data_IF_547547321567
#
_entry.id   IF_547547321567
#
_cell.length_a   1.000
_cell.length_b   1.000
_cell.length_c   1.000
_cell.angle_alpha   90.00
_cell.angle_beta   90.00
_cell.angle_gamma   90.00
#
_symmetry.space_group_name_H-M   'P 1'
#
loop_
_entity.id
_entity.type
_entity.pdbx_description
1 polymer ?
#
# COMPACT_ATOMS: atom_id res chain seq x y z
N UNK A 1 -16.25 20.44 11.83
CA UNK A 1 -15.55 20.76 10.34
C UNK A 1 -15.95 19.83 8.86
N UNK A 2 -16.41 21.06 7.76
CA UNK A 2 -16.85 19.98 6.76
C UNK A 2 -15.90 19.01 5.97
N UNK A 3 -15.66 18.00 6.21
CA UNK A 3 -15.04 17.10 5.30
C UNK A 3 -14.68 17.50 3.70
N UNK A 4 -13.31 17.40 3.19
CA UNK A 4 -13.10 18.47 2.18
C UNK A 4 -14.01 17.05 1.29
N UNK A 5 -14.09 17.71 -0.03
CA UNK A 5 -15.15 17.25 -1.61
C UNK A 5 -14.39 16.58 -2.06
N UNK A 6 -14.55 15.60 -2.62
CA UNK A 6 -13.98 15.02 -4.27
C UNK A 6 -14.91 15.72 -5.16
N UNK A 7 -14.57 16.63 -5.96
CA UNK A 7 -15.40 17.23 -7.19
C UNK A 7 -15.02 16.24 -8.41
N UNK A 8 -15.63 15.90 -9.43
CA UNK A 8 -15.22 15.59 -10.46
C UNK A 8 -15.38 16.16 -12.27
N UNK A 9 -14.78 16.04 -12.70
CA UNK A 9 -15.25 17.11 -14.53
C UNK A 9 -15.85 15.99 -15.10
N UNK A 10 -17.08 16.65 -15.64
CA UNK A 10 -18.19 15.96 -16.65
C UNK A 10 -17.05 15.90 -18.20
N UNK A 11 -17.74 14.50 -18.96
CA UNK A 11 -17.53 14.56 -20.37
C UNK A 11 -17.09 16.04 -21.21
N UNK A 12 -17.71 17.01 -20.62
CA UNK A 12 -18.21 18.17 -21.78
C UNK A 12 -17.42 19.29 -20.90
N UNK A 13 -17.01 19.16 -19.43
CA UNK A 13 -15.98 19.77 -19.06
C UNK A 13 -14.45 19.39 -19.49
N UNK A 14 -14.52 18.45 -19.78
CA UNK A 14 -12.90 17.82 -19.83
C UNK A 14 -12.78 18.32 -21.41
N UNK A 15 -10.73 19.05 -21.33
CA UNK A 15 -10.08 19.33 -22.42
C UNK A 15 -8.95 18.47 -22.92
N UNK A 16 -8.73 18.25 -23.82
CA UNK A 16 -7.28 17.41 -24.43
C UNK A 16 -6.12 18.32 -24.08
N UNK A 17 -5.28 17.57 -23.23
CA UNK A 17 -4.13 18.62 -22.71
C UNK A 17 -4.39 18.48 -20.96
N UNK A 18 -5.88 18.52 -20.42
CA UNK A 18 -5.95 18.71 -18.91
C UNK A 18 -5.20 17.56 -18.60
N UNK A 19 -4.45 17.11 -17.28
CA UNK A 19 -3.99 16.54 -16.44
C UNK A 19 -4.13 16.78 -14.92
N UNK A 20 -3.50 16.11 -14.20
CA UNK A 20 -3.74 15.82 -12.81
C UNK A 20 -2.54 14.84 -12.51
N UNK A 21 -1.82 14.81 -11.31
CA UNK A 21 -0.92 14.35 -10.68
C UNK A 21 -1.20 14.24 -9.13
N UNK A 22 -0.69 13.39 -8.55
CA UNK A 22 -0.63 13.02 -7.41
C UNK A 22 1.22 12.79 -7.01
N UNK A 23 1.86 12.73 -5.83
CA UNK A 23 3.41 12.61 -5.37
C UNK A 23 2.97 11.67 -4.23
N UNK A 24 3.77 10.35 -4.16
CA UNK A 24 3.99 9.68 -2.84
C UNK A 24 5.03 9.17 -2.95
N UNK A 25 5.71 9.19 -1.44
CA UNK A 25 7.50 8.48 -0.93
C UNK A 25 6.64 7.24 -0.80
N UNK A 26 7.45 6.33 -1.26
CA UNK A 26 7.38 4.41 -1.50
C UNK A 26 7.77 4.15 0.32
N UNK A 27 6.81 3.07 0.81
CA UNK A 27 7.27 2.89 2.24
C UNK A 27 7.14 1.70 2.59
N UNK A 28 7.94 1.01 3.04
CA UNK A 28 8.03 -0.09 3.72
C UNK A 28 6.78 -0.88 3.68
N UNK A 29 5.65 -0.08 4.31
CA UNK A 29 4.65 -0.68 4.93
C UNK A 29 3.69 -0.58 3.60
N UNK A 30 4.04 0.22 2.43
CA UNK A 30 3.33 0.10 1.62
C UNK A 30 3.43 -1.37 0.29
N UNK A 31 4.51 -1.89 0.60
CA UNK A 31 5.14 -3.13 -0.01
C UNK A 31 4.26 -4.27 0.68
N UNK A 32 4.36 -4.40 2.17
CA UNK A 32 3.53 -5.38 3.60
C UNK A 32 2.24 -5.33 2.89
N UNK A 33 1.42 -4.30 2.69
CA UNK A 33 0.14 -3.69 2.59
C UNK A 33 0.06 -4.21 0.93
N UNK A 34 0.42 -4.44 -0.11
CA UNK A 34 0.59 -4.64 -1.53
C UNK A 34 0.60 -5.74 -1.25
N UNK A 35 1.48 -6.46 -0.69
CA UNK A 35 1.77 -8.23 -0.62
C UNK A 35 0.23 -8.22 0.18
N UNK A 36 -0.10 -8.35 1.00
CA UNK A 36 -1.35 -8.71 1.71
C UNK A 36 -2.50 -8.53 0.88
N UNK A 37 -2.65 -7.55 0.30
CA UNK A 37 -3.88 -7.55 -0.67
C UNK A 37 -3.63 -8.12 -1.96
N UNK A 38 -2.67 -8.19 -2.41
CA UNK A 38 -2.53 -9.10 -3.81
C UNK A 38 -2.27 -10.34 -3.75
N UNK A 39 -1.68 -11.09 -2.94
CA UNK A 39 -1.61 -12.28 -2.16
C UNK A 39 0.10 -12.54 -3.13
N UNK A 40 0.82 -11.04 -3.71
CA UNK A 40 2.07 -11.24 -3.90
C UNK A 40 3.45 -11.43 -3.45
N UNK A 41 3.59 -12.69 -2.83
CA UNK A 41 4.80 -12.71 -1.81
C UNK A 41 5.85 -12.94 -2.12
N UNK A 42 6.52 -12.94 -3.40
CA UNK A 42 7.65 -13.04 -4.12
C UNK A 42 8.77 -12.41 -3.60
N UNK A 43 9.75 -13.36 -3.13
CA UNK A 43 10.87 -13.02 -1.92
C UNK A 43 11.58 -11.71 -2.57
N UNK A 44 11.44 -11.03 -3.60
CA UNK A 44 12.03 -9.96 -4.52
C UNK A 44 11.62 -8.65 -3.62
N UNK A 45 10.41 -9.08 -3.41
CA UNK A 45 9.54 -7.61 -2.61
C UNK A 45 9.72 -7.56 -1.09
N UNK A 46 9.84 -8.83 -0.30
CA UNK A 46 9.65 -9.22 1.05
C UNK A 46 10.91 -9.58 2.16
N UNK A 47 11.74 -10.24 1.24
CA UNK A 47 13.13 -10.54 1.52
C UNK A 47 14.67 -9.98 1.37
N UNK A 48 14.96 -9.22 2.63
CA UNK A 48 15.84 -8.71 1.83
C UNK A 48 17.43 -9.27 1.56
N UNK A 49 17.37 -10.22 2.75
CA UNK A 49 18.52 -11.14 1.64
C UNK A 49 18.55 -12.15 0.27
N UNK A 50 17.35 -12.33 -0.14
CA UNK A 50 16.76 -12.68 -1.44
C UNK A 50 17.35 -11.38 -1.86
N UNK A 51 16.72 -10.25 -2.14
CA UNK A 51 16.40 -9.05 -3.24
C UNK A 51 18.12 -8.65 -3.16
N UNK A 52 18.90 -9.28 -2.44
CA UNK A 52 20.27 -8.24 -2.54
C UNK A 52 21.08 -9.67 -3.42
N UNK A 53 20.67 -10.66 -3.72
CA UNK A 53 21.43 -11.49 -4.70
C UNK A 53 20.56 -11.87 -6.19
N UNK A 54 19.30 -10.80 -6.08
CA UNK A 54 18.49 -10.52 -7.59
C UNK A 54 19.08 -9.46 -8.15
N UNK A 55 18.71 -9.57 -9.50
CA UNK A 55 19.29 -8.45 -10.49
C UNK A 55 19.17 -7.00 -10.09
N UNK A 56 18.10 -6.62 -9.23
CA UNK A 56 18.14 -5.22 -8.95
C UNK A 56 18.69 -5.32 -7.54
N UNK A 57 19.28 -6.32 -6.62
CA UNK A 57 20.04 -5.81 -5.71
C UNK A 57 19.44 -5.45 -4.57
N UNK A 58 18.41 -5.31 -4.12
CA UNK A 58 17.64 -4.91 -3.16
C UNK A 58 16.40 -4.53 -3.24
N UNK A 59 15.13 -4.57 -2.22
CA UNK A 59 13.93 -4.94 -1.98
C UNK A 59 13.31 -3.55 -2.88
N UNK A 60 12.51 -4.23 -4.02
CA UNK A 60 11.60 -3.14 -4.62
C UNK A 60 10.19 -3.13 -4.52
N UNK A 61 9.01 -2.55 -4.88
CA UNK A 61 7.75 -2.38 -4.80
C UNK A 61 7.13 -3.26 -5.88
N UNK A 62 6.08 -3.84 -5.60
CA UNK A 62 5.15 -4.18 -6.65
C UNK A 62 5.35 -3.04 -7.69
N UNK A 63 5.45 -3.30 -8.70
CA UNK A 63 5.09 -2.39 -10.10
C UNK A 63 3.86 -2.15 -10.11
N UNK A 64 2.81 -2.59 -9.65
CA UNK A 64 1.47 -2.41 -10.07
C UNK A 64 0.65 -1.49 -9.05
N UNK A 65 1.60 -1.23 -7.71
CA UNK A 65 1.41 -0.12 -6.65
C UNK A 65 1.60 1.29 -7.62
N UNK A 66 2.40 1.48 -8.77
CA UNK A 66 1.63 2.51 -9.13
C UNK A 66 0.87 2.59 -9.81
N UNK A 67 0.51 1.80 -10.44
CA UNK A 67 -0.99 1.26 -11.25
C UNK A 67 -2.19 1.50 -10.46
N UNK A 68 -2.10 1.14 -8.99
CA UNK A 68 -2.81 2.09 -7.96
C UNK A 68 -2.52 3.50 -7.98
N UNK A 69 -1.87 4.27 -8.05
CA UNK A 69 -1.60 5.53 -7.88
C UNK A 69 -2.74 6.15 -8.93
N UNK A 70 -2.49 5.47 -10.38
CA UNK A 70 -3.06 5.84 -11.56
C UNK A 70 -4.35 5.52 -11.26
N UNK A 71 -4.83 4.71 -11.13
CA UNK A 71 -6.32 4.39 -10.67
C UNK A 71 -6.66 5.34 -9.41
N UNK A 72 -6.16 5.94 -7.91
CA UNK A 72 -6.66 6.79 -7.59
C UNK A 72 -6.79 8.19 -8.14
N UNK A 73 -5.97 8.75 -9.16
CA UNK A 73 -6.25 10.09 -9.99
C UNK A 73 -7.32 9.60 -10.85
N UNK A 74 -8.04 8.77 -11.48
CA UNK A 74 -8.70 8.63 -12.53
C UNK A 74 -10.71 8.71 -11.63
N UNK A 75 -10.45 7.88 -10.07
CA UNK A 75 -11.43 7.90 -9.75
C UNK A 75 -11.64 9.19 -8.68
N UNK A 76 -10.93 9.70 -8.42
CA UNK A 76 -10.86 11.13 -7.33
C UNK A 76 -10.58 12.14 -7.69
N UNK A 77 -9.83 12.66 -8.76
CA UNK A 77 -9.16 13.85 -9.13
C UNK A 77 -9.72 14.21 -10.70
N UNK A 78 -9.43 13.11 -11.76
CA UNK A 78 -9.28 13.15 -13.37
C UNK A 78 -9.91 12.29 -14.06
N UNK A 79 -11.08 12.28 -14.83
CA UNK A 79 -12.48 12.95 -14.41
C UNK A 79 -12.59 13.01 -13.01
N UNK A 80 -12.53 12.02 -11.78
CA UNK A 80 -12.84 12.04 -10.68
C UNK A 80 -14.14 11.35 -10.32
N UNK A 81 -14.98 11.38 -9.41
CA UNK A 81 -16.43 10.81 -9.26
C UNK A 81 -17.02 10.42 -10.09
N UNK A 82 -17.76 9.59 -10.34
CA UNK A 82 -18.68 8.97 -11.05
C UNK A 82 -17.74 8.24 -12.59
N UNK A 83 -16.31 8.40 -12.28
CA UNK A 83 -15.75 8.06 -13.57
C UNK A 83 -15.90 6.49 -13.94
N UNK A 84 -15.81 5.56 -15.02
CA UNK A 84 -16.31 3.93 -15.41
C UNK A 84 -14.69 3.75 -16.06
N UNK A 85 -13.69 2.74 -15.33
CA UNK A 85 -12.37 2.67 -15.56
C UNK A 85 -12.62 1.28 -16.74
N UNK A 86 -12.47 0.94 -17.70
CA UNK A 86 -12.68 0.53 -18.59
C UNK A 86 -11.43 -0.46 -19.38
N UNK A 87 -9.82 0.24 -19.51
CA UNK A 87 -9.15 -0.66 -19.48
C UNK A 87 -7.97 0.63 -18.82
N UNK A 88 -6.82 -0.30 -18.87
CA UNK A 88 -5.65 0.38 -18.75
C UNK A 88 -4.11 -0.69 -19.61
N UNK A 89 -3.55 0.37 -19.70
CA UNK A 89 -2.06 -0.45 -20.27
C UNK A 89 -1.21 0.03 -19.63
N UNK A 90 0.13 -0.91 -19.33
CA UNK A 90 1.19 -0.65 -18.23
C UNK A 90 2.51 -0.95 -18.69
N UNK A 91 3.56 -0.38 -19.10
CA UNK A 91 4.50 -0.57 -19.50
C UNK A 91 5.94 -0.27 -17.97
N UNK A 92 5.90 -1.28 -17.08
CA UNK A 92 6.95 -0.98 -16.29
C UNK A 92 8.54 -1.15 -16.85
N UNK A 93 8.93 0.45 -16.70
CA UNK A 93 10.46 0.74 -17.24
C UNK A 93 11.18 0.89 -16.10
N UNK A 94 11.56 0.54 -15.18
CA UNK A 94 12.48 0.61 -14.36
C UNK A 94 11.97 0.13 -12.60
N UNK A 95 12.60 -0.75 -11.77
CA UNK A 95 12.33 -0.71 -10.31
C UNK A 95 11.68 0.66 -9.69
N UNK A 96 11.05 0.59 -8.55
CA UNK A 96 10.91 1.49 -7.55
C UNK A 96 11.04 1.03 -5.93
N UNK A 97 11.84 1.44 -5.36
CA UNK A 97 12.26 1.17 -3.88
C UNK A 97 11.77 1.99 -3.26
N UNK A 98 11.86 1.37 -1.97
CA UNK A 98 11.37 1.96 -0.46
C UNK A 98 12.57 3.70 -0.67
N UNK A 99 11.49 4.49 -0.11
CA UNK A 99 12.44 6.21 0.05
C UNK A 99 11.87 6.37 -1.64
N UNK A 100 12.03 6.22 -2.71
CA UNK A 100 11.59 6.60 -3.90
C UNK A 100 10.75 7.75 -3.77
N UNK A 101 10.59 8.59 -4.21
CA UNK A 101 9.28 9.49 -4.61
C UNK A 101 8.64 9.62 -6.03
N UNK A 102 7.49 8.84 -6.04
CA UNK A 102 7.37 8.56 -7.37
C UNK A 102 5.82 9.93 -7.46
N UNK A 103 5.78 10.35 -8.57
CA UNK A 103 4.94 11.61 -9.24
C UNK A 103 3.99 10.85 -10.38
N UNK A 104 2.58 10.62 -10.27
CA UNK A 104 2.24 9.95 -10.76
C UNK A 104 1.31 11.26 -12.03
N UNK A 105 1.10 10.86 -12.80
CA UNK A 105 0.53 11.69 -14.14
C UNK A 105 -0.49 10.94 -14.74
N UNK A 106 -1.70 11.76 -14.63
CA UNK A 106 -2.48 11.34 -15.90
C UNK A 106 -2.82 12.70 -16.90
N UNK A 107 -3.18 12.62 -18.46
CA UNK A 107 -3.36 13.62 -19.10
C UNK A 107 -4.25 13.19 -20.38
N UNK A 108 -5.68 13.59 -20.56
CA UNK A 108 -6.40 13.18 -21.45
C UNK A 108 -5.85 13.62 -23.00
N UNK A 109 -5.41 12.37 -23.94
CA UNK A 109 -5.16 12.43 -24.69
C UNK A 109 -6.54 12.72 -26.23
N UNK A 110 -7.54 12.15 -25.71
CA UNK A 110 -8.33 12.13 -26.46
C UNK A 110 -9.84 11.69 -25.90
N UNK A 111 -11.10 12.33 -26.56
CA UNK A 111 -12.08 12.70 -26.34
C UNK A 111 -13.13 12.01 -27.51
N UNK A 112 -14.22 10.59 -27.03
CA UNK A 112 -14.98 10.27 -27.60
C UNK A 112 -16.46 10.46 -27.67
N UNK A 113 -16.92 10.99 -28.44
CA UNK A 113 -18.70 11.61 -27.61
C UNK A 113 -19.31 10.53 -27.51
N UNK A 114 -19.41 9.68 -28.64
CA UNK A 114 -20.43 8.57 -28.74
C UNK A 114 -21.02 8.21 -27.27
N UNK A 115 -19.56 7.60 -26.59
CA UNK A 115 -20.01 7.23 -25.54
C UNK A 115 -19.33 7.79 -24.14
N UNK A 116 -19.15 9.19 -24.95
CA UNK A 116 -18.20 9.82 -23.49
C UNK A 116 -16.64 8.87 -22.80
N UNK A 117 -16.08 8.40 -23.95
CA UNK A 117 -14.80 7.67 -23.49
C UNK A 117 -13.81 8.55 -23.95
N UNK A 118 -12.93 8.59 -22.50
CA UNK A 118 -11.87 9.17 -22.67
C UNK A 118 -10.96 8.67 -22.50
N UNK A 119 -9.44 8.60 -23.61
CA UNK A 119 -8.41 8.04 -23.89
C UNK A 119 -7.67 9.05 -22.79
N UNK A 120 -6.74 8.94 -22.02
CA UNK A 120 -6.00 9.16 -20.96
C UNK A 120 -3.82 8.98 -21.48
N UNK A 121 -3.23 9.42 -21.52
CA UNK A 121 -1.84 9.49 -20.93
C UNK A 121 -1.51 8.59 -19.39
N UNK A 122 -0.71 7.87 -19.28
CA UNK A 122 -0.39 7.60 -17.65
C UNK A 122 1.15 7.29 -17.77
N UNK A 123 1.31 8.33 -16.70
CA UNK A 123 2.67 8.43 -16.50
C UNK A 123 3.57 8.28 -14.90
N UNK A 124 4.11 7.65 -14.83
CA UNK A 124 5.11 7.90 -13.30
C UNK A 124 6.49 8.01 -13.59
N UNK A 125 7.05 9.24 -12.44
CA UNK A 125 8.10 9.20 -12.55
C UNK A 125 8.74 9.33 -11.18
N UNK A 126 9.73 9.29 -11.32
CA UNK A 126 10.49 9.42 -9.57
C UNK A 126 11.21 10.84 -10.00
N UNK A 127 11.97 10.93 -8.57
CA UNK A 127 12.32 12.12 -8.24
C UNK A 127 13.76 12.62 -8.93
N UNK A 128 14.12 11.71 -9.53
CA UNK A 128 15.15 12.27 -10.99
C UNK A 128 14.02 12.50 -12.04
N UNK A 129 13.16 12.80 -12.18
CA UNK A 129 12.33 12.35 -13.60
C UNK A 129 12.68 11.57 -14.22
N UNK A 130 12.87 10.44 -13.95
CA UNK A 130 13.10 9.21 -14.36
C UNK A 130 11.68 8.15 -14.99
N UNK A 131 11.34 7.95 -15.75
CA UNK A 131 10.03 7.57 -16.23
C UNK A 131 10.67 6.26 -15.39
N UNK A 132 9.23 5.74 -14.20
CA UNK A 132 9.02 4.22 -14.10
C UNK A 132 8.31 3.77 -14.64
N UNK A 133 7.21 3.99 -15.05
CA UNK A 133 6.17 3.75 -15.64
C UNK A 133 5.22 4.47 -16.45
N UNK A 134 5.06 4.14 -17.89
CA UNK A 134 4.04 4.60 -19.10
C UNK A 134 3.26 3.75 -19.54
N UNK A 135 2.15 4.16 -19.83
CA UNK A 135 0.80 3.68 -20.49
C UNK A 135 -0.13 4.72 -20.60
N UNK A 136 -1.17 3.68 -20.77
CA UNK A 136 -2.49 4.39 -21.19
C UNK A 136 -3.64 3.70 -20.98
N UNK A 137 -4.81 4.89 -20.46
CA UNK A 137 -5.92 4.14 -19.83
C UNK A 137 -6.99 4.91 -20.91
N UNK A 138 -8.14 4.01 -20.93
CA UNK A 138 -9.42 4.19 -21.08
C UNK A 138 -10.20 4.15 -20.33
N UNK A 139 -11.38 5.24 -19.91
CA UNK A 139 -12.12 5.61 -19.20
C UNK A 139 -13.87 5.92 -20.04
N UNK A 140 -15.05 5.99 -19.30
CA UNK A 140 -15.66 6.87 -19.48
C UNK A 140 -16.29 7.92 -18.54
N UNK A 141 -16.12 9.28 -18.97
CA UNK A 141 -16.23 10.12 -18.57
C UNK A 141 -17.78 10.10 -17.58
N UNK A 142 -17.81 11.15 -16.50
CA UNK A 142 -19.08 11.09 -15.88
C UNK A 142 -20.11 12.19 -16.67
N UNK A 143 -21.39 12.16 -16.68
CA UNK A 143 -22.03 13.23 -17.47
C UNK A 143 -22.40 14.37 -16.55
N UNK A 144 -22.54 14.08 -15.15
CA UNK A 144 -23.43 14.28 -14.27
C UNK A 144 -22.26 15.29 -13.05
N UNK A 145 -22.00 16.47 -12.77
CA UNK A 145 -21.71 16.69 -11.92
C UNK A 145 -21.47 16.24 -10.26
N UNK A 146 -20.82 15.79 -9.66
CA UNK A 146 -20.48 15.58 -8.22
C UNK A 146 -19.78 15.80 -7.41
N UNK A 147 -20.10 16.16 -5.85
CA UNK A 147 -19.44 15.97 -5.38
C UNK A 147 -19.49 15.69 -3.99
N UNK A 148 -19.07 14.68 -3.68
CA UNK A 148 -19.09 13.63 -2.60
C UNK A 148 -18.03 14.04 -1.58
N UNK A 149 -18.56 13.59 -0.19
CA UNK A 149 -17.60 13.27 1.10
C UNK A 149 -16.54 13.03 0.68
N UNK A 150 -15.06 13.39 1.16
CA UNK A 150 -14.05 12.14 1.12
C UNK A 150 -14.12 11.18 2.35
N UNK A 151 -14.14 9.96 1.47
CA UNK A 151 -13.71 9.20 3.00
C UNK A 151 -12.77 8.68 3.86
N UNK A 152 -12.02 8.69 4.76
CA UNK A 152 -10.76 8.27 5.32
C UNK A 152 -11.18 6.91 4.99
N UNK A 153 -9.66 6.62 4.78
CA UNK A 153 -9.28 5.23 5.08
C UNK A 153 -9.05 4.87 6.50
N UNK A 154 -9.02 3.23 6.50
CA UNK A 154 -9.01 2.85 7.88
C UNK A 154 -7.73 3.08 8.09
N UNK A 155 -7.46 2.76 9.39
CA UNK A 155 -5.95 2.70 10.13
C UNK A 155 -6.14 1.50 10.17
N UNK A 156 -5.02 0.82 9.62
CA UNK A 156 -4.18 -0.49 9.25
C UNK A 156 -2.37 -0.77 10.26
N UNK A 157 -3.01 -1.39 11.36
CA UNK A 157 -1.98 -2.10 12.01
C UNK A 157 -1.27 -3.48 10.84
N UNK A 158 -0.26 -3.32 10.39
CA UNK A 158 0.71 -4.02 10.36
C UNK A 158 1.39 -5.01 11.33
N UNK A 159 1.36 -6.09 11.80
CA UNK A 159 1.69 -6.99 12.38
C UNK A 159 2.53 -8.17 11.89
N UNK A 160 3.64 -7.34 12.03
CA UNK A 160 5.28 -7.96 11.37
C UNK A 160 5.72 -8.90 12.18
N UNK A 161 5.16 -10.21 11.83
CA UNK A 161 5.54 -11.40 12.46
C UNK A 161 7.29 -11.33 12.71
N UNK A 162 7.88 -10.72 11.90
CA UNK A 162 9.37 -11.24 11.67
C UNK A 162 10.32 -11.00 13.35
N UNK A 163 10.05 -9.09 13.32
CA UNK A 163 10.25 -8.57 14.48
C UNK A 163 10.42 -9.51 16.12
N UNK A 164 9.48 -9.90 16.31
CA UNK A 164 8.87 -10.84 17.27
C UNK A 164 9.54 -12.08 17.49
N UNK A 165 9.11 -12.73 16.04
CA UNK A 165 9.50 -13.97 16.30
C UNK A 165 11.24 -14.43 16.20
N UNK A 166 12.15 -13.46 15.09
CA UNK A 166 13.48 -13.39 15.71
C UNK A 166 13.68 -13.51 17.05
N UNK A 167 13.12 -12.36 17.68
CA UNK A 167 13.17 -12.56 19.80
C UNK A 167 13.27 -13.49 20.09
N UNK A 168 11.75 -14.19 19.57
CA UNK A 168 11.13 -15.30 20.34
C UNK A 168 12.05 -16.58 20.07
N UNK A 169 12.51 -17.14 18.84
CA UNK A 169 13.44 -17.43 18.34
C UNK A 169 15.33 -17.49 19.01
N UNK A 170 15.59 -16.78 19.06
CA UNK A 170 17.13 -15.93 19.47
C UNK A 170 16.42 -16.27 21.21
N UNK A 171 15.50 -15.68 21.93
CA UNK A 171 14.97 -16.83 23.26
C UNK A 171 14.31 -18.23 23.76
N UNK A 172 14.03 -18.80 22.35
CA UNK A 172 14.01 -20.21 22.53
C UNK A 172 15.75 -20.90 22.32
N UNK A 173 16.36 -20.47 21.69
CA UNK A 173 18.15 -20.95 22.11
C UNK A 173 18.87 -20.67 23.05
N UNK A 174 18.31 -19.75 24.09
CA UNK A 174 18.64 -19.66 25.21
C UNK A 174 17.98 -20.41 26.38
N UNK A 175 18.87 -20.63 27.35
CA UNK A 175 17.90 -21.29 28.90
C UNK A 175 17.00 -20.53 29.23
N UNK A 176 15.98 -21.26 29.38
CA UNK A 176 14.46 -20.45 30.19
C UNK A 176 15.17 -19.49 31.42
N UNK A 177 14.48 -18.23 31.08
CA UNK A 177 14.72 -17.19 32.66
C UNK A 177 13.82 -17.61 33.68
N UNK A 178 13.98 -17.30 34.49
CA UNK A 178 13.35 -17.81 35.69
C UNK A 178 12.42 -16.43 36.10
N UNK A 179 10.96 -16.36 36.07
CA UNK A 179 10.42 -15.00 35.86
C UNK A 179 9.42 -14.69 36.89
N UNK A 180 9.36 -13.89 37.98
CA UNK A 180 7.90 -13.67 38.50
C UNK A 180 6.69 -13.31 38.07
N UNK A 181 5.59 -13.56 38.01
CA UNK A 181 4.53 -13.22 37.36
C UNK A 181 3.40 -12.48 38.45
N UNK A 182 3.94 -11.25 38.91
CA UNK A 182 2.98 -10.98 40.03
C UNK A 182 1.40 -10.34 39.67
N UNK A 183 0.72 -11.05 40.65
CA UNK A 183 -0.66 -10.94 40.93
C UNK A 183 -1.97 -11.26 39.13
N UNK A 184 -1.10 -12.72 39.09
CA UNK A 184 -1.90 -13.41 37.55
C UNK A 184 -3.83 -13.46 37.96
N UNK A 185 -4.55 -12.62 38.28
CA UNK A 185 -5.52 -12.82 38.61
C UNK A 185 -6.96 -13.09 37.29
N UNK A 186 -6.29 -12.84 36.36
CA UNK A 186 -7.25 -13.01 35.49
C UNK A 186 -6.75 -14.44 34.73
N UNK A 187 -8.04 -14.69 33.78
CA UNK A 187 -7.91 -16.15 33.05
C UNK A 187 -6.20 -15.63 31.76
N UNK A 188 -6.36 -14.85 31.34
CA UNK A 188 -5.42 -14.33 30.29
C UNK A 188 -4.03 -14.18 30.87
N UNK A 189 -3.88 -13.95 31.88
CA UNK A 189 -2.61 -13.55 32.53
C UNK A 189 -1.75 -14.81 32.82
N UNK A 190 -2.76 -15.68 33.14
CA UNK A 190 -2.03 -16.92 33.48
C UNK A 190 -2.08 -17.99 32.45
N UNK A 191 -2.66 -17.50 31.31
CA UNK A 191 -2.44 -18.64 29.86
C UNK A 191 -1.44 -17.92 29.51
N UNK A 192 -1.37 -16.54 29.33
CA UNK A 192 0.03 -16.25 28.81
C UNK A 192 1.17 -16.89 29.43
N UNK A 193 1.22 -16.36 30.80
CA UNK A 193 2.98 -17.28 31.41
C UNK A 193 2.56 -18.86 31.31
N UNK A 194 1.57 -19.63 30.85
CA UNK A 194 1.76 -21.19 30.61
C UNK A 194 2.46 -21.35 29.36
N UNK A 195 1.90 -20.56 28.39
CA UNK A 195 2.10 -19.78 27.24
C UNK A 195 3.48 -20.33 26.95
N UNK A 196 4.01 -18.88 27.44
CA UNK A 196 5.10 -18.68 27.87
C UNK A 196 6.41 -19.38 28.23
N UNK A 197 5.76 -19.97 28.82
CA UNK A 197 7.17 -21.74 30.06
C UNK A 197 6.77 -23.01 28.52
N UNK A 198 5.46 -23.27 28.60
CA UNK A 198 5.56 -24.55 27.42
C UNK A 198 6.63 -23.87 26.20
N UNK A 199 6.37 -22.68 25.42
CA UNK A 199 7.44 -22.27 24.61
C UNK A 199 8.70 -22.52 24.97
N UNK A 200 9.45 -22.56 26.09
CA UNK A 200 10.59 -22.47 26.45
C UNK A 200 11.05 -21.04 26.77
N UNK A 201 10.64 -20.29 27.04
CA UNK A 201 10.98 -18.65 27.34
C UNK A 201 11.35 -18.12 28.34
N UNK A 202 10.39 -19.09 29.48
CA UNK A 202 11.07 -18.61 30.96
C UNK A 202 10.08 -19.71 31.73
N UNK A 203 10.67 -19.73 32.71
CA UNK A 203 10.54 -20.33 34.14
C UNK A 203 9.72 -19.78 35.24
N UNK A 204 8.19 -19.67 35.00
CA UNK A 204 7.47 -18.65 35.81
C UNK A 204 7.10 -19.25 36.99
N UNK A 205 7.16 -18.14 37.60
CA UNK A 205 6.69 -18.23 39.58
C UNK A 205 5.77 -17.18 39.64
N UNK A 206 3.99 -17.66 39.96
CA UNK A 206 3.32 -17.05 40.41
C UNK A 206 3.01 -16.51 41.47
N UNK A 207 2.92 -15.02 41.56
CA UNK A 207 3.13 -14.57 43.03
C UNK A 207 1.63 -14.28 43.29
N UNK A 208 0.67 -14.34 43.97
CA UNK A 208 -0.79 -14.17 44.19
C UNK A 208 -0.64 -13.13 44.88
N UNK A 209 -1.94 -11.84 45.04
CA UNK A 209 -1.96 -10.71 45.89
C UNK A 209 -2.25 -11.45 47.02
N UNK A 210 -1.81 -10.66 48.22
CA UNK A 210 -1.60 -10.62 49.50
C UNK A 210 -3.08 -11.12 49.99
#
# INVERSE_FOLDING_TARGET
MNAPLLLNRTFDELNVGDSASLTRVVRNEDIELFAAVSGDVNPAHLDKAYAATDIFGHVVIHGMWTGGLISTLLGTELPGPGTIYLSQDLHFRKPVAPGDTITATVTVLEKKPEKRIVLLDTRCVNQTGVDVLTGTATVIAPSEKLALPRIAVPEVLLRGGERYSEFVQRARSLPPMRVGVVHPCSVEALQAAIEARDEGLIDPILIGPE
#
